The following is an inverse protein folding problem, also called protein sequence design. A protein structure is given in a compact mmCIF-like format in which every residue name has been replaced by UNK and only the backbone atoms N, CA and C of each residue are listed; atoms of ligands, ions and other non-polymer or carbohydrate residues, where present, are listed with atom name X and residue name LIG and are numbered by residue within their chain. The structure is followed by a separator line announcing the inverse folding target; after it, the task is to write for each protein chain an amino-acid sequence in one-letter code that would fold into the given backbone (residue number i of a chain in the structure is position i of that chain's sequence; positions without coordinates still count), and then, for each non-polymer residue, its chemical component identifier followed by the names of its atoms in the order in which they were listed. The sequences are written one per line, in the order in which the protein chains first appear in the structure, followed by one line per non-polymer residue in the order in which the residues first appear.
data_IF_376212407677
#
_entry.id   IF_376212407677
#
_cell.length_a   1.000
_cell.length_b   1.000
_cell.length_c   1.000
_cell.angle_alpha   90.00
_cell.angle_beta   90.00
_cell.angle_gamma   90.00
#
_symmetry.space_group_name_H-M   'P 1'
#
loop_
_entity.id
_entity.type
_entity.pdbx_description
1 polymer ?
#
# COMPACT_ATOMS: atom_id res chain seq x y z
N UNK A 1 46.58 -1.74 3.25
CA UNK A 1 46.02 -0.95 1.84
C UNK A 1 44.28 -2.08 1.78
N UNK A 2 44.38 -3.18 1.61
CA UNK A 2 43.31 -3.93 1.65
C UNK A 2 42.29 -3.56 2.00
N UNK A 3 42.02 -3.31 3.87
CA UNK A 3 40.97 -2.99 4.11
C UNK A 3 40.36 -1.65 4.08
N UNK A 4 40.84 -0.63 2.92
CA UNK A 4 40.79 0.93 2.79
C UNK A 4 39.65 0.08 1.40
N UNK A 5 39.92 -0.73 0.76
CA UNK A 5 39.89 -1.25 -0.36
C UNK A 5 38.28 -1.69 -0.49
N UNK A 6 38.50 -2.56 0.76
CA UNK A 6 36.98 -3.22 1.32
C UNK A 6 36.11 -2.40 1.92
N UNK A 7 36.30 -1.05 2.41
CA UNK A 7 35.45 -0.40 2.89
C UNK A 7 34.63 0.91 2.07
N UNK A 8 35.53 1.20 0.90
CA UNK A 8 35.31 1.88 -0.61
C UNK A 8 34.68 0.94 -1.24
N UNK A 9 34.36 -0.48 -1.13
CA UNK A 9 34.00 -1.27 -2.29
C UNK A 9 32.27 -1.70 -1.03
N UNK A 10 32.32 -1.48 0.02
CA UNK A 10 30.80 -1.93 0.96
C UNK A 10 29.98 -0.44 0.78
N UNK A 11 30.58 0.65 0.32
CA UNK A 11 30.25 1.96 0.35
C UNK A 11 29.05 2.29 -0.87
N UNK A 12 30.17 1.70 -1.86
CA UNK A 12 29.02 1.62 -3.41
C UNK A 12 28.43 0.86 -3.38
N UNK A 13 27.79 -0.54 -2.30
CA UNK A 13 26.92 -1.65 -2.41
C UNK A 13 25.22 -0.74 -1.96
N UNK A 14 25.69 0.22 -1.38
CA UNK A 14 23.87 0.52 -0.81
C UNK A 14 23.31 1.69 -1.89
N UNK A 15 23.35 0.78 -3.36
CA UNK A 15 22.18 1.47 -4.19
C UNK A 15 20.55 1.31 -3.71
N UNK A 16 20.04 2.28 -2.67
CA UNK A 16 18.77 2.06 -2.10
C UNK A 16 17.97 2.52 -3.58
N UNK A 17 17.27 1.50 -4.51
CA UNK A 17 16.14 1.34 -5.54
C UNK A 17 14.59 2.07 -4.86
N UNK A 18 14.45 3.47 -4.76
CA UNK A 18 13.54 3.62 -4.57
C UNK A 18 12.75 3.63 -6.20
N UNK A 19 11.30 3.11 -6.17
CA UNK A 19 11.09 3.25 -7.63
C UNK A 19 10.25 4.81 -7.49
N UNK A 20 9.93 5.17 -8.51
CA UNK A 20 9.70 7.00 -9.05
C UNK A 20 8.20 6.71 -8.22
N UNK A 21 7.59 7.46 -7.48
CA UNK A 21 6.28 7.82 -7.72
C UNK A 21 5.55 8.43 -8.00
N UNK A 22 4.46 7.85 -8.70
CA UNK A 22 4.19 8.88 -10.16
C UNK A 22 2.74 9.64 -9.23
N UNK A 23 2.77 11.03 -9.13
CA UNK A 23 1.95 11.75 -8.11
C UNK A 23 0.69 11.38 -8.43
N UNK A 24 0.47 11.48 -10.34
CA UNK A 24 -0.71 11.54 -10.16
C UNK A 24 -1.67 9.98 -9.82
N UNK A 25 -1.00 9.22 -9.43
CA UNK A 25 -1.69 8.13 -8.49
C UNK A 25 -2.32 8.54 -7.09
N UNK A 26 -1.35 9.43 -6.63
CA UNK A 26 -1.78 9.76 -4.94
C UNK A 26 -3.16 9.81 -4.60
N UNK A 27 -3.57 9.04 -3.85
CA UNK A 27 -4.83 9.45 -3.13
C UNK A 27 -5.73 7.60 -3.65
N UNK A 28 -6.73 8.06 -2.91
CA UNK A 28 -7.93 6.59 -2.89
C UNK A 28 -8.63 6.71 -4.23
N UNK A 29 -9.21 5.94 -5.12
CA UNK A 29 -9.60 4.86 -6.06
C UNK A 29 -10.81 4.18 -5.57
N UNK A 30 -12.11 4.35 -5.90
CA UNK A 30 -13.13 3.49 -5.56
C UNK A 30 -14.35 3.53 -6.30
N UNK A 31 -14.75 2.27 -7.22
CA UNK A 31 -15.62 2.05 -7.28
C UNK A 31 -17.19 2.29 -7.13
N UNK A 32 -17.90 3.20 -8.00
CA UNK A 32 -19.39 2.93 -8.05
C UNK A 32 -19.94 3.72 -6.56
N UNK A 33 -20.08 3.44 -5.23
CA UNK A 33 -20.70 3.72 -4.15
C UNK A 33 -19.66 4.34 -3.25
N UNK A 34 -18.00 4.22 -3.26
CA UNK A 34 -17.63 4.61 -2.30
C UNK A 34 -17.74 3.86 -1.08
N UNK A 35 -18.36 2.90 -1.21
CA UNK A 35 -18.44 2.29 0.41
C UNK A 35 -17.20 1.17 0.93
N UNK A 36 -16.54 0.94 0.13
CA UNK A 36 -15.04 -0.27 0.25
C UNK A 36 -14.40 0.61 0.20
N UNK A 37 -13.81 1.37 1.58
CA UNK A 37 -12.48 2.38 1.53
C UNK A 37 -11.03 1.71 1.88
N UNK A 38 -9.73 1.68 1.86
CA UNK A 38 -8.97 0.95 2.48
C UNK A 38 -8.81 1.33 3.69
N UNK A 39 -8.04 1.49 4.87
CA UNK A 39 -7.90 1.64 6.34
C UNK A 39 -8.45 0.87 7.08
N UNK A 40 -8.56 2.07 8.56
CA UNK A 40 -9.14 0.93 9.64
C UNK A 40 -10.67 1.17 10.10
N UNK A 41 -11.22 1.54 8.49
CA UNK A 41 -12.70 1.29 8.23
C UNK A 41 -13.16 0.34 7.66
N UNK A 42 -12.40 -0.53 7.13
CA UNK A 42 -12.66 -1.89 6.18
C UNK A 42 -12.23 -3.36 7.43
N UNK A 43 -11.14 -2.99 7.95
CA UNK A 43 -10.34 -3.80 8.97
C UNK A 43 -9.62 -3.06 10.29
N UNK A 44 -10.06 -3.26 11.72
CA UNK A 44 -9.49 -2.67 12.45
C UNK A 44 -8.35 -3.92 13.15
N UNK A 45 -6.82 -3.65 13.08
CA UNK A 45 -5.79 -4.32 13.51
C UNK A 45 -5.64 -4.08 14.91
N UNK A 46 -5.83 -3.45 15.96
CA UNK A 46 -5.79 -3.37 16.94
C UNK A 46 -6.70 -4.80 17.81
N UNK A 47 -8.05 -4.92 17.24
CA UNK A 47 -8.81 -5.94 17.33
C UNK A 47 -9.14 -7.26 16.79
N UNK A 48 -8.18 -6.98 15.68
CA UNK A 48 -8.17 -7.93 14.42
C UNK A 48 -10.01 -8.45 14.06
N UNK A 49 -10.36 -7.24 13.65
CA UNK A 49 -11.79 -7.07 13.12
C UNK A 49 -12.15 -6.74 11.56
N UNK A 50 -12.91 -7.72 10.79
CA UNK A 50 -13.24 -7.22 9.71
C UNK A 50 -14.58 -6.33 10.16
N UNK A 51 -14.53 -5.24 9.37
CA UNK A 51 -15.46 -4.64 9.17
C UNK A 51 -16.53 -4.20 7.92
N UNK A 52 -17.75 -4.65 7.78
CA UNK A 52 -18.44 -5.38 6.96
C UNK A 52 -19.04 -3.60 5.97
N UNK A 53 -18.25 -3.47 4.89
CA UNK A 53 -19.24 -2.71 3.90
C UNK A 53 -20.39 -2.52 3.66
N UNK A 54 -21.23 -1.69 3.84
CA UNK A 54 -22.78 -1.71 3.16
C UNK A 54 -22.79 -2.10 1.65
N UNK A 55 -21.89 -1.87 0.86
CA UNK A 55 -22.00 -1.99 -0.53
C UNK A 55 -20.95 -2.79 -0.80
N UNK A 56 -21.17 -3.74 -1.75
CA UNK A 56 -19.70 -4.61 -2.18
C UNK A 56 -19.06 -3.42 -3.40
N UNK A 57 -17.82 -3.57 -3.41
CA UNK A 57 -16.93 -2.38 -3.83
C UNK A 57 -15.39 -3.14 -4.05
N UNK A 58 -14.33 -2.46 -4.75
CA UNK A 58 -13.25 -2.45 -4.21
C UNK A 58 -12.46 -0.72 -4.73
N UNK A 59 -11.36 -0.61 -3.73
CA UNK A 59 -10.39 0.39 -3.73
C UNK A 59 -9.01 0.20 -3.29
N UNK A 60 -8.74 1.33 -4.34
CA UNK A 60 -6.86 0.81 -4.01
C UNK A 60 -6.24 2.78 -3.25
N UNK A 61 -5.51 2.67 -2.75
CA UNK A 61 -4.73 3.76 -1.95
C UNK A 61 -3.41 3.72 -2.47
N UNK A 62 -3.11 4.78 -3.10
CA UNK A 62 -1.28 5.11 -3.24
C UNK A 62 -0.90 6.74 -2.29
N UNK A 63 -0.31 6.43 -1.42
CA UNK A 63 0.43 7.56 -0.34
C UNK A 63 1.66 7.90 -1.25
N UNK A 64 2.25 9.12 -1.00
CA UNK A 64 3.40 9.55 -1.40
C UNK A 64 4.60 9.34 -0.81
N UNK A 65 4.36 8.42 -0.08
CA UNK A 65 5.69 7.60 0.96
C UNK A 65 5.78 6.48 0.24
N UNK A 66 5.10 6.07 -1.26
CA UNK A 66 5.54 4.70 -1.91
C UNK A 66 4.49 4.07 -1.44
N UNK A 67 3.64 3.99 -0.37
CA UNK A 67 2.85 2.52 -0.11
C UNK A 67 1.73 2.38 -0.76
N UNK A 68 1.23 1.67 -0.64
CA UNK A 68 -0.28 0.99 -1.58
C UNK A 68 -1.14 0.02 -0.51
N UNK A 69 -2.20 0.18 -0.73
CA UNK A 69 -3.54 -0.31 0.46
C UNK A 69 -4.46 -0.69 -1.01
N UNK A 70 -5.14 -1.95 -1.02
CA UNK A 70 -6.04 -2.41 -1.78
C UNK A 70 -7.84 -2.99 -0.38
N UNK A 71 -8.26 -2.94 -0.83
CA UNK A 71 -10.06 -3.25 -0.08
C UNK A 71 -11.07 -3.85 -1.31
N UNK A 72 -11.10 -5.34 -0.74
CA UNK A 72 -12.19 -5.63 -1.85
C UNK A 72 -13.41 -6.16 -1.12
N UNK A 73 -14.29 -6.22 -1.15
CA UNK A 73 -15.39 -6.42 -0.49
C UNK A 73 -16.43 -7.00 -2.19
N UNK A 74 -17.17 -8.24 -2.07
CA UNK A 74 -18.08 -9.47 -2.44
C UNK A 74 -18.95 -9.85 -2.05
N UNK A 75 -19.86 -9.77 -2.30
CA UNK A 75 -21.22 -10.34 -1.73
C UNK A 75 -21.26 -11.68 -3.42
N UNK A 76 -21.16 -12.87 -3.02
CA UNK A 76 -21.65 -13.55 -3.68
C UNK A 76 -22.74 -14.63 -3.12
N UNK A 77 -23.47 -15.08 -4.62
CA UNK A 77 -24.61 -15.72 -3.60
C UNK A 77 -24.55 -17.14 -3.99
N UNK A 78 -24.96 -18.14 -3.37
CA UNK A 78 -25.55 -19.86 -3.63
C UNK A 78 -26.29 -20.19 -4.76
#
# INVERSE_FOLDING_TARGET
MIIRSVLAASALLISSSTAAVNPALVGTWSSKSAKVMTGPGFYNPVNDSFIEPSHAGISYSFTSDGFYESAYYRAVSN
#
